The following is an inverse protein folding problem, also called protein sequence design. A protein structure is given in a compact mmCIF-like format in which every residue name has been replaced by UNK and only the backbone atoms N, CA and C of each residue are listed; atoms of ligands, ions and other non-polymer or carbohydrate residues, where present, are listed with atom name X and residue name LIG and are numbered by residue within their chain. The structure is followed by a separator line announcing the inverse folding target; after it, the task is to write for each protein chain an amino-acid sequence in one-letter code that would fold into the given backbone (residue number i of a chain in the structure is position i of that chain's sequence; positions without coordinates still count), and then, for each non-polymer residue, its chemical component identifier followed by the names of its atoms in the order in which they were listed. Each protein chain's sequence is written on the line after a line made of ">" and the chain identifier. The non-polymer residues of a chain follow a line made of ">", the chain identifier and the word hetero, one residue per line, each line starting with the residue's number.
data_IF_931246737175
#
_entry.id   IF_931246737175
#
_cell.length_a   1.000
_cell.length_b   1.000
_cell.length_c   1.000
_cell.angle_alpha   90.00
_cell.angle_beta   90.00
_cell.angle_gamma   90.00
#
_symmetry.space_group_name_H-M   'P 1'
#
loop_
_entity.id
_entity.type
_entity.pdbx_description
1 polymer ?
#
# COMPACT_ATOMS: atom_id res chain seq x y z
N UNK A 1 4.83 -20.32 50.30
CA UNK A 1 4.47 -21.44 48.85
C UNK A 1 5.58 -21.88 48.50
N UNK A 2 5.57 -22.67 48.37
CA UNK A 2 6.81 -23.88 47.47
C UNK A 2 6.72 -23.69 46.45
N UNK A 3 8.05 -22.92 45.53
CA UNK A 3 8.27 -23.10 44.07
C UNK A 3 8.73 -24.09 43.93
N UNK A 4 7.67 -24.99 42.92
CA UNK A 4 8.09 -26.21 42.12
C UNK A 4 8.61 -25.96 40.92
N UNK A 5 9.81 -25.78 40.92
CA UNK A 5 10.56 -25.96 39.85
C UNK A 5 10.29 -27.04 38.52
N UNK A 6 9.77 -26.50 37.42
CA UNK A 6 9.56 -27.26 36.21
C UNK A 6 11.00 -26.76 35.26
N UNK A 7 11.56 -28.43 35.46
CA UNK A 7 12.76 -28.07 34.63
C UNK A 7 12.36 -28.66 32.81
N UNK A 8 12.02 -27.54 32.33
CA UNK A 8 11.83 -27.62 30.72
C UNK A 8 13.27 -26.81 29.99
N UNK A 9 13.55 -27.62 29.49
CA UNK A 9 14.44 -27.58 28.07
C UNK A 9 14.06 -26.69 26.98
N UNK A 10 14.47 -25.38 26.84
CA UNK A 10 14.40 -24.26 25.87
C UNK A 10 13.95 -25.22 24.53
N UNK A 11 14.64 -26.24 24.11
CA UNK A 11 14.43 -27.11 22.66
C UNK A 11 13.30 -27.67 22.79
N UNK A 12 12.49 -28.19 23.67
CA UNK A 12 10.99 -28.83 23.97
C UNK A 12 10.47 -27.55 24.09
N UNK A 13 10.40 -26.74 24.34
CA UNK A 13 9.38 -25.22 24.09
C UNK A 13 9.20 -24.94 22.55
N UNK A 14 10.45 -25.05 21.65
CA UNK A 14 10.48 -24.60 20.64
C UNK A 14 10.22 -26.13 19.64
N UNK A 15 10.27 -27.31 20.22
CA UNK A 15 9.15 -28.38 19.16
C UNK A 15 8.01 -28.83 19.81
N UNK A 16 8.04 -28.26 20.76
CA UNK A 16 5.66 -28.25 20.70
C UNK A 16 4.96 -26.84 20.64
N UNK A 17 5.89 -26.50 19.75
CA UNK A 17 5.26 -25.01 18.96
C UNK A 17 4.84 -24.03 19.82
N UNK A 18 5.45 -23.64 21.10
CA UNK A 18 4.80 -22.66 21.63
C UNK A 18 5.55 -21.37 21.10
N UNK A 19 3.99 -20.47 20.05
CA UNK A 19 4.00 -19.30 19.57
C UNK A 19 4.04 -18.42 20.45
N UNK A 20 4.29 -17.45 20.35
CA UNK A 20 5.01 -15.61 21.59
C UNK A 20 3.46 -15.07 20.50
N UNK A 21 2.03 -15.66 20.86
CA UNK A 21 1.10 -15.11 20.16
C UNK A 21 -0.12 -15.86 19.37
N UNK A 22 -0.78 -16.60 19.49
CA UNK A 22 -1.79 -17.12 18.78
C UNK A 22 -2.66 -16.14 17.95
N UNK A 23 -3.29 -16.32 16.71
CA UNK A 23 -4.82 -16.20 16.14
C UNK A 23 -5.73 -15.94 17.32
N UNK A 24 -6.45 -14.81 16.43
CA UNK A 24 -7.54 -14.67 17.59
C UNK A 24 -8.58 -15.52 17.63
N UNK A 25 -8.77 -16.95 17.20
CA UNK A 25 -9.60 -17.78 17.01
C UNK A 25 -9.25 -18.76 18.59
N UNK A 26 -8.10 -18.49 18.95
CA UNK A 26 -7.37 -19.86 20.10
C UNK A 26 -7.29 -18.70 21.31
N UNK A 27 -7.88 -18.08 22.00
CA UNK A 27 -7.48 -17.59 23.14
C UNK A 27 -8.45 -17.65 24.24
N UNK A 28 -7.71 -17.42 25.66
CA UNK A 28 -8.76 -17.17 26.93
C UNK A 28 -9.13 -16.01 26.80
N UNK A 29 -10.22 -15.68 27.19
CA UNK A 29 -10.71 -14.09 27.87
C UNK A 29 -10.27 -13.60 28.59
N UNK A 30 -9.62 -14.20 29.65
CA UNK A 30 -8.56 -13.59 30.75
C UNK A 30 -7.14 -12.98 30.38
N UNK A 31 -6.75 -13.38 29.00
CA UNK A 31 -5.63 -13.20 28.75
C UNK A 31 -5.40 -11.37 28.01
N UNK A 32 -6.21 -10.95 27.75
CA UNK A 32 -6.71 -10.12 27.48
C UNK A 32 -6.04 -8.68 28.00
N UNK A 33 -5.61 -8.43 28.90
CA UNK A 33 -4.46 -7.38 29.93
C UNK A 33 -2.90 -8.06 28.98
N UNK A 34 -2.81 -9.26 28.24
CA UNK A 34 -1.44 -9.08 28.63
C UNK A 34 -1.20 -9.38 27.43
N UNK A 35 -1.92 -9.24 26.14
CA UNK A 35 -1.83 -9.60 24.71
C UNK A 35 -1.79 -8.50 24.17
N UNK A 36 -0.58 -7.01 24.79
CA UNK A 36 -0.80 -5.64 24.51
C UNK A 36 -0.09 -5.22 22.75
N UNK A 37 1.10 -5.98 22.50
CA UNK A 37 1.47 -6.34 21.18
C UNK A 37 0.61 -5.86 20.21
N UNK A 38 -0.34 -6.60 19.50
CA UNK A 38 -0.91 -6.93 18.39
C UNK A 38 -2.20 -5.66 18.17
N UNK A 39 -2.64 -5.72 19.27
CA UNK A 39 -3.75 -4.66 19.17
C UNK A 39 -3.48 -2.93 19.36
N UNK A 40 -2.22 -2.75 19.89
CA UNK A 40 -1.51 -1.21 19.61
C UNK A 40 -0.98 -0.62 18.58
N UNK A 41 -0.70 -1.74 17.82
CA UNK A 41 0.21 -1.82 16.38
C UNK A 41 -0.46 -1.40 15.27
N UNK A 42 -1.87 -2.17 15.50
CA UNK A 42 -2.85 -1.93 14.02
C UNK A 42 -3.43 0.00 14.28
N UNK A 43 -3.09 0.49 14.83
CA UNK A 43 -3.76 2.26 15.01
C UNK A 43 -2.49 3.32 14.67
N UNK A 44 -2.15 3.19 13.41
CA UNK A 44 -1.41 4.64 12.65
C UNK A 44 -0.06 5.21 14.37
N UNK A 45 -0.07 4.54 15.37
CA UNK A 45 1.13 5.06 16.11
C UNK A 45 2.43 5.35 16.16
N UNK A 46 3.04 5.70 16.38
CA UNK A 46 4.36 6.26 16.34
C UNK A 46 5.48 5.57 17.21
N UNK A 47 6.18 4.35 16.57
CA UNK A 47 6.95 3.63 17.58
C UNK A 47 8.35 3.80 17.74
N UNK A 48 9.33 3.64 18.64
CA UNK A 48 10.67 4.39 18.75
C UNK A 48 11.22 2.90 19.43
N UNK A 49 12.31 2.73 18.28
CA UNK A 49 13.06 1.85 18.92
C UNK A 49 14.76 2.07 19.98
N UNK A 50 15.00 1.51 20.77
CA UNK A 50 15.77 2.53 21.75
C UNK A 50 16.94 1.24 21.78
N UNK A 51 18.11 1.30 21.33
CA UNK A 51 19.45 0.13 21.74
C UNK A 51 20.59 0.68 21.40
N UNK A 52 21.84 1.55 22.22
CA UNK A 52 22.82 1.94 21.65
C UNK A 52 24.28 0.68 22.48
N UNK A 53 23.60 -0.24 22.72
CA UNK A 53 24.84 -1.41 22.84
C UNK A 53 25.50 -1.24 21.31
N UNK A 54 26.94 -1.26 21.51
CA UNK A 54 28.10 -1.12 20.38
C UNK A 54 27.75 -2.30 19.54
N UNK A 55 27.09 -3.44 20.11
CA UNK A 55 26.77 -4.74 19.41
C UNK A 55 25.49 -4.67 18.50
N UNK A 56 24.69 -4.20 19.48
CA UNK A 56 23.23 -4.44 18.91
C UNK A 56 22.56 -3.11 18.29
N UNK A 57 23.60 -1.88 17.86
CA UNK A 57 23.14 -0.72 17.14
C UNK A 57 23.06 -0.54 15.95
N UNK A 58 24.07 -1.40 15.33
CA UNK A 58 23.38 -1.92 13.94
C UNK A 58 22.15 -2.91 13.51
N UNK A 59 22.28 -3.39 14.18
CA UNK A 59 20.97 -4.61 14.51
C UNK A 59 19.61 -3.46 14.64
N UNK A 60 19.46 -2.65 15.18
CA UNK A 60 18.43 -1.91 15.78
C UNK A 60 18.20 -1.21 14.45
N UNK A 61 18.93 -0.07 13.75
CA UNK A 61 18.77 0.72 12.85
C UNK A 61 18.47 -0.01 11.91
N UNK A 62 18.85 -1.69 11.25
CA UNK A 62 18.49 -2.60 10.15
C UNK A 62 16.87 -2.64 10.68
N UNK A 63 16.48 -3.28 11.72
CA UNK A 63 15.16 -3.83 12.18
C UNK A 63 14.09 -2.31 12.20
N UNK A 64 14.79 -0.95 12.70
CA UNK A 64 13.89 -0.63 12.55
C UNK A 64 13.28 0.46 11.13
N UNK A 65 14.92 0.27 10.46
CA UNK A 65 14.17 0.85 8.81
C UNK A 65 13.42 -0.21 8.12
N UNK A 66 13.86 -1.61 8.47
CA UNK A 66 13.01 -2.73 8.14
C UNK A 66 11.68 -2.28 8.29
N UNK A 67 11.35 -2.06 9.85
CA UNK A 67 9.88 -1.84 10.31
C UNK A 67 9.39 -0.50 10.03
N UNK A 68 9.71 0.41 9.40
CA UNK A 68 9.83 1.89 9.23
C UNK A 68 9.51 2.80 10.38
N UNK A 69 9.85 1.97 10.96
CA UNK A 69 10.23 2.73 12.76
C UNK A 69 11.27 4.18 12.96
N UNK A 70 10.91 4.70 14.21
CA UNK A 70 11.89 5.74 14.45
C UNK A 70 12.91 4.70 15.70
N UNK A 71 14.29 5.39 15.05
CA UNK A 71 15.34 4.39 16.13
C UNK A 71 16.02 5.33 16.69
N UNK A 72 16.53 5.14 17.97
CA UNK A 72 18.16 5.87 18.34
C UNK A 72 19.01 4.43 18.67
N UNK A 73 20.13 4.46 17.82
CA UNK A 73 21.26 3.51 17.79
C UNK A 73 22.41 3.76 18.25
N UNK A 74 22.66 4.98 17.95
CA UNK A 74 24.66 5.74 18.79
C UNK A 74 24.39 6.35 19.95
N UNK A 75 23.44 6.86 20.60
CA UNK A 75 23.67 7.82 22.22
C UNK A 75 22.21 8.42 22.33
N UNK A 76 21.79 8.11 23.76
CA UNK A 76 20.33 8.46 24.23
C UNK A 76 20.45 9.56 25.16
N UNK A 77 20.21 11.32 24.45
CA UNK A 77 20.47 11.99 25.38
C UNK A 77 19.07 12.51 26.26
N UNK A 78 19.66 12.73 27.68
CA UNK A 78 18.95 13.17 28.77
C UNK A 78 18.02 14.21 28.07
N UNK A 79 16.91 14.27 28.13
CA UNK A 79 16.01 15.48 27.66
C UNK A 79 15.25 15.47 26.67
N UNK A 80 15.77 13.91 25.67
CA UNK A 80 15.73 13.99 24.37
C UNK A 80 13.61 14.12 23.87
N UNK A 81 13.13 13.62 24.81
CA UNK A 81 11.37 13.28 25.08
C UNK A 81 10.73 13.95 25.57
N UNK A 82 11.54 14.15 27.36
CA UNK A 82 11.21 15.33 27.98
C UNK A 82 10.91 16.83 28.09
N UNK A 83 12.40 17.18 26.76
CA UNK A 83 12.59 18.57 26.45
C UNK A 83 12.44 18.27 25.20
N UNK A 84 10.92 18.17 24.38
CA UNK A 84 10.72 18.11 23.04
C UNK A 84 10.61 19.05 21.97
N UNK A 85 10.21 20.19 22.64
CA UNK A 85 10.57 21.40 22.04
C UNK A 85 12.36 21.90 21.73
N UNK A 86 13.33 21.41 22.34
CA UNK A 86 14.68 21.89 22.35
C UNK A 86 14.97 20.49 21.04
N UNK A 87 14.69 19.27 21.11
CA UNK A 87 14.71 18.37 20.29
C UNK A 87 14.09 18.94 18.91
N UNK A 88 13.18 19.25 19.08
CA UNK A 88 12.17 19.56 17.72
C UNK A 88 13.14 20.84 17.23
N UNK A 89 14.04 21.92 17.76
CA UNK A 89 14.21 22.47 17.29
C UNK A 89 15.89 21.97 16.54
N UNK A 90 16.18 21.25 17.12
CA UNK A 90 17.65 20.28 16.50
C UNK A 90 17.28 19.74 15.30
N UNK A 91 16.27 18.68 15.36
CA UNK A 91 15.78 18.31 14.44
C UNK A 91 15.38 18.94 13.00
N UNK A 92 15.02 20.21 13.05
CA UNK A 92 14.38 21.07 12.11
C UNK A 92 15.90 21.64 11.51
N UNK A 93 16.68 22.25 12.78
CA UNK A 93 18.26 22.51 12.08
C UNK A 93 18.63 21.34 11.12
N UNK A 94 18.71 20.03 11.69
CA UNK A 94 19.65 19.09 11.20
C UNK A 94 18.96 19.26 9.69
N UNK A 95 17.65 19.05 9.14
CA UNK A 95 16.82 18.89 7.85
C UNK A 95 17.01 20.36 7.13
N UNK A 96 17.26 21.62 7.84
CA UNK A 96 17.83 22.93 6.97
C UNK A 96 18.77 22.59 6.20
N UNK A 97 20.19 22.00 7.72
CA UNK A 97 21.38 21.53 6.85
C UNK A 97 21.27 20.70 5.65
N UNK A 98 20.98 19.85 5.99
CA UNK A 98 20.31 18.59 4.90
C UNK A 98 20.36 19.50 3.58
N UNK A 99 19.01 19.72 3.79
CA UNK A 99 18.86 20.81 2.44
C UNK A 99 19.67 21.60 1.70
N UNK A 100 20.40 22.50 2.82
CA UNK A 100 21.39 23.32 1.85
C UNK A 100 22.58 22.51 1.44
N UNK A 101 22.96 21.19 2.16
CA UNK A 101 23.88 20.58 1.07
C UNK A 101 23.66 20.17 0.51
N UNK A 102 22.06 20.01 -0.02
CA UNK A 102 21.65 19.26 -0.97
C UNK A 102 21.73 19.76 -2.46
N UNK A 103 20.92 21.29 -1.70
CA UNK A 103 21.03 22.13 -2.97
C UNK A 103 22.30 23.00 -3.12
N UNK A 104 23.51 22.40 -3.08
CA UNK A 104 25.00 22.84 -2.92
C UNK A 104 25.14 24.21 -3.09
N UNK A 105 25.05 24.74 -2.04
CA UNK A 105 25.16 26.22 -1.42
C UNK A 105 25.82 25.96 -0.72
N UNK A 106 26.49 25.00 -0.03
CA UNK A 106 27.78 25.03 0.29
C UNK A 106 28.94 25.67 -0.28
N UNK A 107 28.91 24.96 -1.68
CA UNK A 107 29.80 25.31 -2.57
C UNK A 107 30.22 27.29 -2.65
N UNK A 108 29.08 27.73 -2.42
CA UNK A 108 29.39 29.53 -2.16
C UNK A 108 30.09 29.74 -1.09
N UNK A 109 30.34 29.00 -0.55
CA UNK A 109 31.16 28.67 1.52
C UNK A 109 32.49 28.65 1.42
N UNK A 110 33.49 29.39 2.15
CA UNK A 110 34.78 29.18 2.17
C UNK A 110 35.13 27.54 2.64
N UNK A 111 36.05 26.86 2.01
CA UNK A 111 36.40 25.67 2.47
C UNK A 111 36.51 25.39 4.02
N UNK A 112 36.71 26.26 4.53
CA UNK A 112 36.72 26.25 6.15
C UNK A 112 35.57 26.08 7.01
N UNK A 113 34.22 26.55 6.16
CA UNK A 113 33.30 26.76 6.97
C UNK A 113 32.31 25.97 6.25
N UNK A 114 32.43 25.25 5.45
CA UNK A 114 32.21 23.78 4.44
C UNK A 114 32.40 22.68 5.31
N UNK A 115 33.72 22.89 5.88
CA UNK A 115 34.47 22.05 6.87
C UNK A 115 33.65 21.50 7.73
N UNK A 116 33.73 23.05 8.59
CA UNK A 116 32.70 22.69 9.95
C UNK A 116 31.51 22.68 9.77
N UNK A 117 30.44 22.61 8.97
CA UNK A 117 29.20 22.81 8.47
C UNK A 117 29.19 21.08 8.24
N UNK A 118 29.80 20.31 7.59
CA UNK A 118 29.68 19.04 7.34
C UNK A 118 29.93 18.45 8.70
N UNK A 119 31.21 18.54 9.48
CA UNK A 119 30.92 17.90 10.20
C UNK A 119 29.93 18.38 11.76
N UNK A 120 29.47 19.21 11.38
CA UNK A 120 28.16 19.75 12.67
C UNK A 120 27.57 18.54 11.87
N UNK A 121 26.71 18.46 9.93
CA UNK A 121 25.97 17.67 9.82
C UNK A 121 26.22 15.93 9.98
N UNK A 122 27.51 15.81 9.77
CA UNK A 122 27.70 14.18 10.31
C UNK A 122 27.48 13.69 11.61
N UNK A 123 27.51 15.09 12.36
CA UNK A 123 27.52 14.69 14.25
C UNK A 123 26.19 14.43 13.86
N UNK A 124 25.02 15.38 13.65
CA UNK A 124 24.18 15.31 13.19
C UNK A 124 23.42 13.80 13.30
N UNK A 125 23.69 13.86 12.05
CA UNK A 125 23.19 12.35 11.38
C UNK A 125 23.45 11.30 11.95
N UNK A 126 24.86 11.27 12.66
CA UNK A 126 25.24 9.91 14.06
C UNK A 126 24.13 9.95 14.80
N UNK A 127 23.65 11.03 15.56
CA UNK A 127 23.01 10.43 16.91
C UNK A 127 21.38 10.93 16.89
N UNK A 128 21.04 11.71 15.43
CA UNK A 128 19.68 12.05 15.63
C UNK A 128 19.07 11.18 13.95
N UNK A 129 19.96 10.71 13.37
CA UNK A 129 19.33 10.56 12.03
C UNK A 129 18.40 9.55 12.01
N UNK A 130 18.00 8.78 13.34
CA UNK A 130 16.98 7.85 13.46
C UNK A 130 15.88 8.26 13.81
N UNK A 131 15.54 9.36 14.20
CA UNK A 131 14.61 10.09 14.82
C UNK A 131 14.44 11.33 14.12
N UNK A 132 14.85 11.35 12.74
CA UNK A 132 14.79 12.39 11.80
C UNK A 132 13.20 13.20 11.62
N UNK A 133 12.29 11.95 11.13
CA UNK A 133 11.42 12.07 10.96
C UNK A 133 10.21 12.15 11.32
N UNK A 134 10.58 12.26 13.10
CA UNK A 134 9.69 12.94 14.27
C UNK A 134 8.95 13.63 14.44
N UNK A 135 7.75 14.13 13.72
CA UNK A 135 6.96 15.08 14.49
C UNK A 135 6.48 15.75 15.54
N UNK A 136 6.19 14.34 16.67
CA UNK A 136 5.35 14.42 18.19
C UNK A 136 6.52 13.12 18.44
N UNK A 137 5.97 12.75 19.67
CA UNK A 137 6.11 12.12 20.71
C UNK A 137 5.80 10.72 20.16
N UNK A 138 6.54 9.65 20.55
CA UNK A 138 6.22 8.17 20.27
C UNK A 138 4.93 7.90 21.14
N UNK A 139 4.34 7.12 20.64
CA UNK A 139 2.99 6.51 20.94
C UNK A 139 3.34 4.92 22.29
N UNK A 140 4.58 4.59 21.77
CA UNK A 140 5.51 3.36 22.35
C UNK A 140 7.04 3.68 22.27
N UNK A 141 7.40 3.06 23.26
CA UNK A 141 9.12 2.74 23.14
C UNK A 141 9.39 1.51 23.36
N UNK A 142 10.04 0.88 22.62
CA UNK A 142 10.94 -0.23 22.71
C UNK A 142 12.44 -0.39 23.21
N UNK A 143 12.59 -0.98 24.41
CA UNK A 143 14.06 -0.73 24.98
C UNK A 143 14.74 -2.00 25.25
N UNK A 144 16.18 -1.98 24.13
CA UNK A 144 16.84 -3.05 23.87
C UNK A 144 17.71 -3.31 25.38
N UNK A 145 18.37 -2.85 26.22
CA UNK A 145 19.36 -2.92 27.03
C UNK A 145 18.93 -1.81 28.14
N UNK A 146 17.48 -2.37 29.00
CA UNK A 146 17.75 -1.66 30.53
C UNK A 146 18.96 -0.92 30.96
N UNK A 147 19.89 -1.27 31.17
CA UNK A 147 20.88 -0.82 32.16
C UNK A 147 21.54 0.27 31.11
N UNK A 148 21.95 0.61 29.87
CA UNK A 148 22.16 1.32 29.14
C UNK A 148 21.59 2.06 29.26
N UNK A 149 20.56 1.81 29.20
CA UNK A 149 19.04 3.12 28.55
C UNK A 149 18.05 3.47 29.55
N UNK A 150 18.15 3.23 30.83
CA UNK A 150 17.55 3.54 32.02
C UNK A 150 16.60 5.00 31.83
N UNK A 151 17.58 6.19 31.15
CA UNK A 151 17.13 7.37 31.37
C UNK A 151 16.15 7.67 30.31
N UNK A 152 16.13 6.48 28.94
CA UNK A 152 15.50 6.69 28.07
C UNK A 152 13.76 5.83 29.36
N UNK A 153 14.02 5.17 29.55
CA UNK A 153 13.14 4.30 30.13
C UNK A 153 12.09 5.36 31.60
N UNK A 154 12.94 6.21 32.39
CA UNK A 154 12.74 7.18 33.05
C UNK A 154 12.22 8.23 32.67
N UNK A 155 12.48 8.46 31.24
CA UNK A 155 12.00 10.21 30.83
C UNK A 155 10.14 9.26 30.01
N UNK A 156 10.11 8.07 29.38
CA UNK A 156 9.09 7.54 29.17
C UNK A 156 8.43 7.56 30.24
N UNK A 157 8.54 7.03 31.81
CA UNK A 157 7.73 6.94 32.69
C UNK A 157 6.95 8.30 33.53
N UNK A 158 8.00 9.65 33.38
CA UNK A 158 7.78 10.71 33.69
C UNK A 158 6.38 10.89 32.27
N UNK A 159 6.48 10.96 31.20
CA UNK A 159 5.71 11.34 29.91
C UNK A 159 4.65 10.54 29.87
N UNK A 160 4.31 9.71 30.73
CA UNK A 160 3.62 8.27 30.62
C UNK A 160 3.13 7.46 29.38
N UNK A 161 4.50 7.41 28.70
CA UNK A 161 4.76 6.82 27.56
C UNK A 161 4.80 4.93 27.89
N UNK A 162 4.15 4.01 27.57
CA UNK A 162 4.23 2.97 27.54
C UNK A 162 5.47 1.94 26.77
N UNK A 163 6.53 1.30 27.39
CA UNK A 163 7.39 0.93 27.40
C UNK A 163 7.26 -0.30 27.06
N UNK A 164 8.41 -1.23 26.25
CA UNK A 164 8.57 -2.66 25.64
C UNK A 164 9.50 -3.01 26.07
N UNK A 165 10.39 -3.71 27.52
CA UNK A 165 11.95 -3.83 27.64
C UNK A 165 12.52 -5.32 27.38
N UNK A 166 13.63 -5.54 27.22
CA UNK A 166 14.31 -6.49 27.28
C UNK A 166 14.67 -6.75 28.10
N UNK A 167 14.63 -7.48 29.37
CA UNK A 167 15.04 -7.71 30.43
C UNK A 167 15.97 -9.10 30.80
N UNK A 168 17.13 -9.22 31.14
CA UNK A 168 18.28 -10.17 31.80
C UNK A 168 18.26 -10.19 33.03
N UNK A 169 18.45 -11.15 33.27
CA UNK A 169 18.75 -11.83 34.86
C UNK A 169 18.98 -11.05 35.83
N UNK A 170 19.84 -9.92 35.71
CA UNK A 170 20.73 -8.57 35.70
C UNK A 170 19.46 -7.29 35.51
N UNK A 171 18.72 -7.70 35.22
CA UNK A 171 17.38 -6.10 35.32
C UNK A 171 16.47 -6.29 35.87
N UNK A 172 15.65 -5.09 36.46
CA UNK A 172 14.78 -5.42 37.04
C UNK A 172 13.22 -4.70 36.10
N UNK A 173 12.40 -6.02 36.46
CA UNK A 173 11.51 -5.93 35.11
C UNK A 173 10.37 -4.95 35.39
N UNK A 174 10.48 -4.36 36.82
CA UNK A 174 9.15 -3.26 37.20
C UNK A 174 9.49 -1.89 36.69
N UNK A 175 11.06 -1.81 36.21
CA UNK A 175 11.16 -0.48 35.24
C UNK A 175 10.20 -0.24 33.93
N UNK A 176 9.86 -1.01 33.02
CA UNK A 176 8.86 -0.96 32.37
C UNK A 176 7.89 -1.75 32.18
N UNK A 177 7.23 -1.23 31.47
CA UNK A 177 5.48 -1.77 31.36
C UNK A 177 5.30 -3.09 30.93
N UNK A 178 5.55 -3.60 29.95
CA UNK A 178 6.06 -4.79 29.50
C UNK A 178 7.99 -5.07 29.70
N UNK A 179 8.13 -6.18 30.81
CA UNK A 179 9.22 -6.88 30.21
C UNK A 179 9.80 -8.01 30.02
N UNK A 180 10.16 -8.22 28.58
CA UNK A 180 10.12 -9.74 28.14
C UNK A 180 11.49 -10.31 28.48
N UNK A 181 11.32 -11.25 29.09
CA UNK A 181 12.75 -11.90 29.45
C UNK A 181 13.60 -12.43 28.28
N UNK A 182 14.92 -12.30 27.98
CA UNK A 182 15.52 -12.41 27.09
C UNK A 182 16.86 -12.09 27.13
N UNK A 183 18.20 -12.74 26.50
CA UNK A 183 19.59 -12.84 26.97
C UNK A 183 19.65 -11.20 26.07
N UNK A 184 20.54 -10.04 26.87
CA UNK A 184 20.58 -8.92 25.91
C UNK A 184 22.31 -8.88 25.57
N UNK A 185 22.68 -10.09 25.95
CA UNK A 185 24.32 -9.97 25.68
C UNK A 185 24.87 -10.56 24.42
N UNK A 186 23.75 -11.76 23.71
CA UNK A 186 24.40 -12.42 22.52
C UNK A 186 23.26 -11.64 20.99
N UNK A 187 24.21 -11.27 20.13
CA UNK A 187 23.43 -10.86 18.97
C UNK A 187 22.59 -11.56 18.47
N UNK A 188 22.98 -12.63 18.66
CA UNK A 188 21.73 -14.02 17.92
C UNK A 188 20.33 -14.13 18.71
N UNK A 189 20.78 -13.53 20.06
CA UNK A 189 19.49 -13.73 20.39
C UNK A 189 18.63 -12.17 20.43
N UNK A 190 19.49 -10.94 20.41
CA UNK A 190 18.49 -9.97 19.80
C UNK A 190 18.07 -9.73 18.35
N UNK A 191 18.64 -10.52 17.61
CA UNK A 191 18.66 -10.60 16.25
C UNK A 191 17.31 -11.72 16.24
N UNK A 192 17.39 -12.75 16.84
CA UNK A 192 16.06 -13.38 16.59
C UNK A 192 14.45 -12.48 17.04
N UNK A 193 14.90 -11.79 18.46
CA UNK A 193 14.07 -11.41 19.07
C UNK A 193 13.40 -10.22 18.19
N UNK A 194 14.55 -9.63 17.65
CA UNK A 194 13.58 -8.30 16.63
C UNK A 194 12.61 -8.75 15.57
N UNK A 195 13.53 -10.13 15.34
CA UNK A 195 12.89 -11.00 13.93
C UNK A 195 11.41 -11.19 14.26
N UNK A 196 11.29 -11.89 15.90
CA UNK A 196 9.94 -12.76 16.02
C UNK A 196 9.32 -11.67 16.65
N UNK A 197 9.40 -9.98 17.09
CA UNK A 197 8.54 -9.21 17.42
C UNK A 197 7.67 -8.67 16.39
N UNK A 198 7.70 -9.06 14.90
CA UNK A 198 6.74 -8.77 14.00
C UNK A 198 6.92 -7.31 13.87
N UNK A 199 7.99 -6.33 13.93
CA UNK A 199 8.37 -5.28 13.79
C UNK A 199 7.84 -5.17 12.34
N UNK A 200 7.73 -6.17 11.50
CA UNK A 200 7.16 -5.71 10.02
C UNK A 200 5.60 -5.49 9.49
N UNK A 201 4.73 -6.50 10.86
CA UNK A 201 3.25 -6.12 10.61
C UNK A 201 3.16 -4.74 11.50
N UNK A 202 3.91 -4.02 12.49
CA UNK A 202 3.81 -2.74 13.31
C UNK A 202 3.85 -1.73 12.50
N UNK A 203 4.24 -1.56 11.53
CA UNK A 203 4.60 -0.07 10.13
C UNK A 203 4.19 -0.13 8.91
N UNK A 204 3.17 -1.17 8.91
CA UNK A 204 2.50 -1.26 7.88
C UNK A 204 1.04 0.23 7.69
N UNK A 205 2.00 1.12 7.66
CA UNK A 205 1.00 1.91 6.37
C UNK A 205 0.94 0.88 5.78
N UNK A 206 -0.04 0.17 5.80
CA UNK A 206 -1.05 -1.06 4.79
C UNK A 206 -1.94 0.47 3.84
N UNK A 207 -1.42 0.37 2.42
CA UNK A 207 -1.69 0.56 1.03
C UNK A 207 -2.70 -0.05 0.99
N UNK A 208 -4.10 -0.16 1.98
CA UNK A 208 -4.90 -0.82 1.92
C UNK A 208 -4.52 -1.71 2.80
N UNK A 209 -5.23 -2.38 4.38
CA UNK A 209 -5.40 -3.18 4.10
C UNK A 209 -6.61 -3.71 3.23
N UNK A 210 -6.42 -5.18 2.76
CA UNK A 210 -6.87 -6.12 1.92
C UNK A 210 -7.87 -7.41 2.77
N UNK A 211 -9.05 -7.28 2.57
CA UNK A 211 -9.84 -8.46 2.70
C UNK A 211 -9.31 -9.28 1.67
N UNK A 212 -8.93 -10.70 2.64
CA UNK A 212 -8.79 -12.23 1.80
C UNK A 212 -9.48 -13.14 2.28
N UNK A 213 -10.13 -14.41 1.00
CA UNK A 213 -10.52 -15.15 0.92
C UNK A 213 -9.59 -16.15 1.01
N UNK A 214 -9.10 -17.47 1.36
CA UNK A 214 -8.73 -18.61 1.31
C UNK A 214 -9.44 -19.48 0.38
N UNK A 215 -8.82 -19.58 -1.18
CA UNK A 215 -10.60 -20.97 -1.51
C UNK A 215 -9.35 -21.38 -2.41
N UNK A 216 -9.30 -22.89 -1.94
CA UNK A 216 -8.22 -23.95 -2.85
C UNK A 216 -6.64 -23.72 -2.78
N UNK A 217 -6.67 -23.11 -1.30
CA UNK A 217 -4.94 -23.14 -0.94
C UNK A 217 -4.43 -21.67 -1.28
N UNK A 218 -5.01 -20.85 -2.61
CA UNK A 218 -4.40 -19.52 -2.48
C UNK A 218 -5.46 -18.40 -1.85
N UNK A 219 -4.44 -17.12 -1.81
CA UNK A 219 -5.38 -16.18 -1.07
C UNK A 219 -5.59 -15.17 -2.17
N UNK A 220 -7.23 -14.61 -2.43
CA UNK A 220 -7.98 -13.93 -3.31
C UNK A 220 -8.50 -12.69 -2.37
N UNK A 221 -8.93 -11.57 -3.38
CA UNK A 221 -8.85 -10.61 -2.57
C UNK A 221 -10.34 -10.53 -2.69
N UNK A 222 -10.77 -10.92 -1.49
CA UNK A 222 -12.49 -11.05 -1.16
C UNK A 222 -13.08 -9.44 -1.35
N UNK A 223 -12.58 -8.56 -0.91
CA UNK A 223 -13.43 -6.89 -1.36
C UNK A 223 -13.89 -7.12 -2.89
N UNK A 224 -12.47 -7.09 -3.81
CA UNK A 224 -12.51 -7.30 -5.24
C UNK A 224 -13.98 -8.25 -5.75
N UNK A 225 -13.67 -9.05 -5.22
CA UNK A 225 -15.05 -10.25 -5.93
C UNK A 225 -16.28 -9.39 -5.70
N UNK A 226 -16.40 -8.85 -4.25
CA UNK A 226 -18.05 -8.49 -3.66
C UNK A 226 -17.68 -7.03 -4.56
N UNK A 227 -16.74 -6.50 -4.26
CA UNK A 227 -17.31 -4.98 -5.52
C UNK A 227 -17.57 -5.25 -6.87
N UNK A 228 -17.00 -6.11 -7.45
CA UNK A 228 -17.27 -6.09 -8.89
C UNK A 228 -18.54 -7.40 -9.19
N UNK A 229 -18.82 -8.08 -7.82
CA UNK A 229 -19.89 -8.31 -8.29
C UNK A 229 -21.79 -7.55 -7.84
N UNK A 230 -21.32 -6.76 -7.12
CA UNK A 230 -22.53 -5.76 -6.98
C UNK A 230 -22.39 -4.90 -8.23
N UNK A 231 -21.26 -4.33 -8.94
CA UNK A 231 -21.45 -3.48 -9.88
C UNK A 231 -21.67 -4.93 -11.23
N UNK A 232 -21.26 -6.20 -11.16
CA UNK A 232 -21.80 -6.43 -11.94
C UNK A 232 -23.84 -7.01 -12.11
N UNK A 233 -24.47 -7.11 -10.92
CA UNK A 233 -25.45 -7.07 -10.83
C UNK A 233 -26.58 -5.88 -11.21
N UNK A 234 -25.73 -4.63 -10.81
CA UNK A 234 -26.74 -3.16 -10.77
C UNK A 234 -26.30 -3.48 -12.74
N UNK A 235 -25.34 -3.84 -13.30
CA UNK A 235 -25.42 -3.19 -14.80
C UNK A 235 -26.11 -4.35 -15.48
N UNK A 236 -25.99 -5.60 -15.40
CA UNK A 236 -26.98 -6.72 -15.81
C UNK A 236 -28.61 -6.63 -15.31
N UNK A 237 -28.77 -6.26 -13.84
CA UNK A 237 -30.19 -5.82 -13.35
C UNK A 237 -30.45 -4.81 -14.04
N UNK A 238 -30.27 -3.55 -14.32
CA UNK A 238 -30.43 -2.50 -15.59
C UNK A 238 -30.63 -3.04 -16.72
N UNK A 239 -30.04 -3.44 -17.49
CA UNK A 239 -30.12 -4.31 -18.75
C UNK A 239 -31.47 -4.93 -18.70
N UNK A 240 -31.33 -5.83 -18.01
CA UNK A 240 -32.37 -7.17 -17.67
C UNK A 240 -33.30 -6.29 -18.10
N UNK A 241 -33.93 -4.99 -17.28
CA UNK A 241 -34.89 -4.47 -16.71
C UNK A 241 -35.46 -3.57 -18.38
N UNK A 242 -34.26 -2.94 -18.62
CA UNK A 242 -34.91 -1.95 -19.50
C UNK A 242 -35.33 -3.01 -20.87
N UNK A 243 -34.76 -4.21 -21.41
CA UNK A 243 -34.59 -4.88 -22.51
C UNK A 243 -35.87 -5.58 -22.14
N UNK A 244 -36.82 -5.89 -21.21
CA UNK A 244 -37.29 -7.05 -21.22
C UNK A 244 -38.73 -7.05 -21.70
N UNK A 245 -39.12 -6.04 -21.79
CA UNK A 245 -40.24 -5.82 -23.80
C UNK A 245 -40.23 -4.89 -24.43
N UNK A 246 -38.92 -5.06 -25.27
CA UNK A 246 -38.76 -3.89 -25.96
C UNK A 246 -39.48 -3.44 -27.20
N UNK A 247 -40.01 -2.45 -27.12
CA UNK A 247 -40.68 -1.88 -28.39
C UNK A 247 -39.94 -1.42 -29.35
N UNK A 248 -40.63 -1.46 -30.56
CA UNK A 248 -40.27 -0.63 -31.88
C UNK A 248 -40.60 1.03 -31.65
N UNK A 249 -40.55 1.60 -30.82
CA UNK A 249 -40.86 3.42 -30.49
C UNK A 249 -39.67 2.87 -28.69
N UNK A 250 -39.34 3.62 -28.97
CA UNK A 250 -37.97 3.26 -27.54
C UNK A 250 -39.04 3.79 -26.30
N UNK A 251 -38.79 3.22 -25.31
CA UNK A 251 -39.32 3.61 -23.93
C UNK A 251 -38.28 4.09 -23.39
N UNK A 252 -38.48 5.37 -22.00
CA UNK A 252 -37.62 5.98 -21.75
C UNK A 252 -36.21 5.32 -21.76
N UNK A 253 -36.44 3.84 -20.82
CA UNK A 253 -35.26 3.34 -20.20
C UNK A 253 -34.27 2.49 -21.14
N UNK A 254 -35.24 2.15 -22.30
CA UNK A 254 -34.55 1.65 -23.69
C UNK A 254 -34.00 2.35 -24.57
N UNK A 255 -34.63 3.55 -24.20
CA UNK A 255 -34.11 4.85 -25.13
C UNK A 255 -32.12 5.56 -24.47
N UNK A 256 -32.03 4.99 -23.50
CA UNK A 256 -30.72 5.25 -22.96
C UNK A 256 -30.21 4.15 -23.09
N UNK A 257 -30.31 3.14 -23.32
CA UNK A 257 -29.62 1.85 -23.56
C UNK A 257 -28.87 1.71 -24.83
N UNK A 258 -30.06 2.53 -25.87
CA UNK A 258 -30.00 2.12 -27.26
C UNK A 258 -29.08 3.07 -27.56
N UNK A 259 -28.96 4.38 -27.45
CA UNK A 259 -28.11 5.56 -26.76
C UNK A 259 -26.72 4.98 -26.77
N UNK A 260 -26.62 4.72 -25.69
CA UNK A 260 -25.44 3.71 -25.11
C UNK A 260 -24.95 2.55 -26.02
N UNK A 261 -25.42 2.03 -26.63
CA UNK A 261 -25.17 1.04 -27.41
C UNK A 261 -25.18 1.40 -29.46
N UNK A 262 -25.02 2.32 -29.34
CA UNK A 262 -25.38 3.14 -30.61
C UNK A 262 -24.37 4.21 -30.38
N UNK A 263 -23.78 4.78 -28.98
CA UNK A 263 -22.23 5.09 -29.08
C UNK A 263 -21.13 4.09 -28.75
N UNK A 264 -21.54 2.81 -28.48
CA UNK A 264 -20.15 1.40 -28.55
C UNK A 264 -19.94 1.14 -29.66
N UNK A 265 -21.17 1.10 -30.67
CA UNK A 265 -21.05 0.77 -31.88
C UNK A 265 -20.37 2.20 -32.89
N UNK A 266 -20.54 3.23 -32.81
CA UNK A 266 -19.79 4.06 -33.45
C UNK A 266 -18.33 4.30 -33.37
N UNK A 267 -17.87 4.55 -31.48
CA UNK A 267 -17.02 4.16 -31.40
C UNK A 267 -16.15 3.09 -31.87
N UNK A 268 -16.82 1.45 -31.70
CA UNK A 268 -15.88 0.31 -32.46
C UNK A 268 -15.75 0.82 -34.12
N UNK A 269 -16.62 1.42 -34.80
CA UNK A 269 -16.54 1.52 -36.09
C UNK A 269 -15.48 2.39 -36.31
N UNK A 270 -15.46 3.61 -35.82
CA UNK A 270 -14.41 4.64 -36.25
C UNK A 270 -13.48 4.18 -35.76
N UNK A 271 -12.95 3.26 -34.75
CA UNK A 271 -11.41 2.59 -34.20
C UNK A 271 -11.18 1.88 -34.94
N UNK A 272 -12.12 0.22 -34.93
CA UNK A 272 -11.61 -0.77 -35.88
C UNK A 272 -12.03 -1.18 -37.17
N UNK A 273 -12.40 -0.04 -37.89
CA UNK A 273 -13.05 -0.33 -39.50
C UNK A 273 -14.45 -0.98 -39.48
N UNK A 274 -14.27 -1.77 -40.62
CA UNK A 274 -15.38 -2.54 -41.68
C UNK A 274 -15.79 -3.97 -40.62
N UNK A 275 -14.67 -4.16 -39.45
CA UNK A 275 -14.90 -5.57 -39.60
C UNK A 275 -15.36 -5.73 -37.31
N UNK A 276 -15.67 -4.08 -37.26
CA UNK A 276 -15.82 -3.69 -36.05
C UNK A 276 -16.71 -4.80 -35.30
N UNK A 277 -18.17 -5.49 -35.93
CA UNK A 277 -19.30 -5.92 -35.72
C UNK A 277 -18.97 -7.25 -34.57
N UNK A 278 -18.42 -7.73 -34.53
CA UNK A 278 -17.84 -8.98 -33.77
C UNK A 278 -17.60 -8.18 -32.74
N UNK A 279 -16.27 -7.26 -32.49
CA UNK A 279 -16.00 -6.45 -31.27
C UNK A 279 -16.77 -5.22 -30.17
N UNK A 280 -17.98 -5.36 -30.73
CA UNK A 280 -19.07 -4.70 -29.93
C UNK A 280 -19.47 -4.81 -28.21
N UNK A 281 -19.58 -5.82 -28.43
CA UNK A 281 -20.10 -6.93 -27.42
C UNK A 281 -18.56 -6.61 -25.95
N UNK A 282 -17.25 -6.94 -26.82
CA UNK A 282 -16.10 -6.63 -26.05
C UNK A 282 -15.99 -5.27 -25.55
N UNK A 283 -16.10 -4.70 -26.41
CA UNK A 283 -15.34 -2.98 -26.06
C UNK A 283 -16.71 -2.60 -25.07
N UNK A 284 -17.69 -2.88 -25.79
CA UNK A 284 -19.25 -2.64 -24.73
C UNK A 284 -19.09 -2.89 -23.06
N UNK A 285 -18.68 -3.99 -22.87
CA UNK A 285 -18.38 -4.52 -21.61
C UNK A 285 -17.14 -4.08 -20.67
N UNK A 286 -16.32 -3.95 -21.42
CA UNK A 286 -15.13 -3.20 -20.54
C UNK A 286 -15.29 -2.00 -20.43
N UNK A 287 -15.85 -1.14 -21.41
CA UNK A 287 -16.39 0.45 -21.53
C UNK A 287 -17.71 0.42 -20.28
N UNK A 288 -18.52 0.00 -20.27
CA UNK A 288 -19.41 0.21 -19.35
C UNK A 288 -19.63 -0.46 -17.68
N UNK A 289 -18.20 -1.60 -17.83
CA UNK A 289 -18.05 -2.47 -16.70
C UNK A 289 -17.11 -1.25 -15.95
N UNK A 290 -15.99 -0.74 -16.71
CA UNK A 290 -15.39 0.34 -15.96
C UNK A 290 -15.66 1.88 -15.77
N UNK A 291 -16.71 1.96 -16.45
CA UNK A 291 -17.62 3.44 -16.04
C UNK A 291 -18.47 3.11 -15.01
N UNK A 292 -19.29 2.33 -14.70
CA UNK A 292 -20.10 1.71 -13.48
C UNK A 292 -18.95 1.59 -12.58
N UNK A 293 -17.87 1.11 -12.25
CA UNK A 293 -16.95 0.16 -11.10
C UNK A 293 -16.45 1.73 -11.11
N UNK A 294 -16.12 2.71 -11.86
CA UNK A 294 -15.80 3.95 -10.97
C UNK A 294 -16.73 5.03 -10.82
N UNK A 295 -17.63 4.80 -11.02
CA UNK A 295 -19.13 5.51 -10.78
C UNK A 295 -19.32 4.86 -9.52
N UNK A 296 -19.59 3.52 -9.41
CA UNK A 296 -19.77 3.18 -7.79
C UNK A 296 -18.76 3.34 -6.24
N UNK A 297 -17.46 3.27 -7.06
CA UNK A 297 -16.76 3.86 -5.94
C UNK A 297 -16.53 5.35 -5.75
N UNK A 298 -16.80 6.39 -6.45
CA UNK A 298 -17.30 7.56 -6.03
C UNK A 298 -19.06 8.12 -5.19
N UNK A 299 -19.86 7.34 -5.51
CA UNK A 299 -21.28 7.43 -5.25
C UNK A 299 -21.70 6.95 -4.48
N UNK A 300 -21.27 5.28 -4.27
CA UNK A 300 -22.00 4.65 -3.29
C UNK A 300 -21.08 4.99 -2.04
N UNK A 301 -21.68 5.41 -0.80
CA UNK A 301 -20.77 5.56 0.79
C UNK A 301 -20.51 4.09 1.22
N UNK A 302 -19.54 3.48 0.08
CA UNK A 302 -18.73 1.79 1.03
C UNK A 302 -18.12 2.42 1.89
N UNK A 303 -17.65 3.35 2.69
CA UNK A 303 -17.22 3.55 4.08
C UNK A 303 -18.37 3.87 5.10
N UNK A 304 -19.26 3.42 4.70
CA UNK A 304 -20.22 3.33 5.92
C UNK A 304 -20.59 2.09 6.13
N UNK A 305 -20.10 1.18 5.37
CA UNK A 305 -20.27 -0.42 5.27
C UNK A 305 -18.53 -0.96 6.23
N UNK A 306 -18.44 -0.86 7.23
CA UNK A 306 -16.99 -0.99 8.17
C UNK A 306 -16.97 -2.74 7.87
N UNK A 307 -15.91 -3.18 7.02
CA UNK A 307 -15.75 -4.51 7.06
C UNK A 307 -14.61 -4.91 8.22
N UNK A 308 -14.94 -6.04 8.72
CA UNK A 308 -13.91 -6.78 9.95
C UNK A 308 -12.05 -6.00 9.72
N UNK A 309 -11.68 -6.14 8.17
CA UNK A 309 -10.57 -6.02 7.83
C UNK A 309 -10.86 -5.19 6.24
N UNK A 310 -10.09 -4.37 6.29
CA UNK A 310 -9.93 -3.29 4.63
C UNK A 310 -11.09 -2.48 4.35
N UNK A 311 -10.99 -1.83 3.66
CA UNK A 311 -12.11 -0.82 2.84
C UNK A 311 -13.00 -0.93 1.58
N UNK A 312 -13.91 -0.97 1.73
CA UNK A 312 -15.20 -1.36 0.50
C UNK A 312 -14.56 -0.09 -0.41
N UNK A 313 -14.11 -0.18 -1.70
CA UNK A 313 -13.90 0.61 -2.53
C UNK A 313 -13.91 0.32 -4.13
N UNK A 314 -14.41 1.06 -5.25
CA UNK A 314 -14.27 0.64 -7.07
C UNK A 314 -13.43 -0.50 -6.81
N UNK A 315 -14.05 -1.07 -7.78
CA UNK A 315 -13.48 -2.44 -7.97
C UNK A 315 -11.64 -2.40 -8.74
N UNK A 316 -11.84 -1.28 -9.67
CA UNK A 316 -10.69 -0.94 -9.75
C UNK A 316 -9.84 0.04 -9.41
N UNK A 317 -9.94 0.45 -7.90
CA UNK A 317 -8.59 0.65 -7.36
C UNK A 317 -7.97 -0.71 -6.59
N UNK A 318 -8.22 -2.20 -7.22
CA UNK A 318 -7.26 -2.98 -7.33
C UNK A 318 -6.19 -3.30 -8.23
N UNK A 319 -5.30 -3.79 -8.37
CA UNK A 319 -4.11 -4.07 -9.19
C UNK A 319 -4.50 -5.15 -9.77
N UNK A 320 -5.74 -5.88 -8.95
CA UNK A 320 -6.00 -6.84 -9.92
C UNK A 320 -6.89 -7.01 -10.60
N UNK A 321 -7.90 -6.34 -10.46
CA UNK A 321 -8.83 -5.85 -11.70
C UNK A 321 -7.92 -5.37 -12.65
N UNK A 322 -7.41 -4.46 -12.74
CA UNK A 322 -7.06 -3.18 -13.74
C UNK A 322 -5.68 -4.19 -14.26
N UNK A 323 -4.98 -5.05 -13.98
CA UNK A 323 -3.96 -6.03 -14.82
C UNK A 323 -4.91 -6.95 -15.98
N UNK A 324 -6.09 -7.64 -15.00
CA UNK A 324 -6.93 -8.30 -15.35
C UNK A 324 -7.87 -7.74 -16.67
N UNK A 325 -8.34 -6.74 -16.51
CA UNK A 325 -8.37 -5.75 -18.00
C UNK A 325 -7.68 -5.66 -18.72
N UNK A 326 -6.47 -5.12 -18.40
CA UNK A 326 -5.20 -5.10 -19.30
C UNK A 326 -4.62 -6.85 -20.31
N UNK A 327 -4.91 -7.10 -19.58
CA UNK A 327 -4.29 -8.85 -19.90
C UNK A 327 -5.59 -9.44 -21.29
N UNK A 328 -6.76 -8.95 -20.60
CA UNK A 328 -7.59 -9.27 -21.78
C UNK A 328 -8.21 -8.83 -22.79
N UNK A 329 -7.26 -7.28 -22.75
CA UNK A 329 -7.33 -6.41 -23.79
C UNK A 329 -6.11 -6.69 -24.88
N UNK A 330 -5.33 -6.80 -24.31
CA UNK A 330 -3.68 -7.78 -24.82
C UNK A 330 -4.19 -8.73 -25.71
N UNK A 331 -5.19 -9.98 -24.39
CA UNK A 331 -5.50 -10.91 -25.33
C UNK A 331 -6.40 -10.83 -26.73
N UNK A 332 -7.05 -10.21 -26.17
CA UNK A 332 -8.21 -9.23 -28.05
C UNK A 332 -7.43 -9.09 -28.65
N UNK A 333 -6.46 -8.06 -28.62
CA UNK A 333 -5.03 -7.48 -29.78
C UNK A 333 -4.68 -8.85 -30.05
N UNK A 334 -3.85 -9.97 -29.38
CA UNK A 334 -3.45 -10.62 -30.35
C UNK A 334 -4.10 -11.54 -30.69
N UNK A 335 -5.72 -11.88 -29.99
CA UNK A 335 -6.52 -12.60 -30.66
C UNK A 335 -7.20 -12.39 -32.19
N UNK A 336 -7.42 -10.85 -32.46
CA UNK A 336 -7.81 -10.17 -33.64
C UNK A 336 -6.60 -10.34 -34.88
N UNK A 337 -5.16 -10.08 -34.36
CA UNK A 337 -4.34 -9.90 -34.96
C UNK A 337 -4.55 -11.88 -35.70
N UNK A 338 -3.89 -12.97 -35.03
CA UNK A 338 -4.19 -13.84 -35.68
C UNK A 338 -5.45 -14.12 -35.89
N UNK A 339 -6.84 -14.19 -35.44
CA UNK A 339 -8.07 -14.52 -36.69
C UNK A 339 -7.77 -14.08 -37.93
N UNK A 340 -7.37 -12.18 -38.32
CA UNK A 340 -7.11 -11.96 -39.86
C UNK A 340 -6.11 -12.76 -40.25
N UNK A 341 -5.35 -12.55 -39.86
CA UNK A 341 -3.69 -12.79 -40.53
C UNK A 341 -3.36 -14.49 -40.35
N UNK A 342 -3.36 -15.26 -39.38
CA UNK A 342 -3.38 -16.76 -39.40
C UNK A 342 -1.99 -16.41 -38.55
N UNK A 343 -1.47 -17.63 -38.80
CA UNK A 343 0.30 -18.02 -38.70
C UNK A 343 1.43 -16.65 -39.19
N UNK A 344 0.66 -15.73 -40.51
CA UNK A 344 1.47 -14.46 -41.10
C UNK A 344 1.28 -13.46 -40.34
N UNK A 345 0.44 -13.13 -39.39
CA UNK A 345 0.77 -12.30 -38.02
C UNK A 345 1.88 -12.42 -37.71
N UNK A 346 2.90 -13.22 -37.20
CA UNK A 346 4.08 -13.04 -36.37
C UNK A 346 4.96 -12.52 -37.46
N UNK A 347 4.77 -12.51 -38.85
CA UNK A 347 5.81 -12.05 -39.67
C UNK A 347 5.84 -11.13 -39.66
N UNK A 348 5.14 -9.89 -38.82
CA UNK A 348 4.97 -8.37 -38.39
C UNK A 348 6.33 -8.27 -37.66
N UNK A 349 6.62 -9.17 -36.91
CA UNK A 349 7.59 -9.22 -36.07
C UNK A 349 9.22 -9.12 -36.50
N UNK A 350 9.54 -10.00 -37.73
CA UNK A 350 10.31 -10.09 -38.37
C UNK A 350 10.41 -9.01 -39.81
N UNK A 351 9.91 -8.29 -40.29
CA UNK A 351 10.07 -6.84 -41.18
C UNK A 351 9.76 -5.36 -40.43
N UNK A 352 10.68 -5.08 -40.61
CA UNK A 352 11.78 -5.04 -41.92
C UNK A 352 13.56 -5.41 -41.47
N UNK A 353 13.35 -5.36 -39.98
CA UNK A 353 14.68 -6.40 -39.73
C UNK A 353 14.86 -6.78 -38.65
N UNK A 354 14.59 -8.67 -38.36
CA UNK A 354 14.91 -8.99 -37.25
C UNK A 354 15.40 -8.64 -36.03
N UNK A 355 16.22 -7.87 -36.22
CA UNK A 355 16.93 -7.03 -34.87
C UNK A 355 15.91 -6.44 -33.52
N UNK A 356 14.77 -5.54 -34.91
CA UNK A 356 13.41 -4.96 -34.05
C UNK A 356 12.60 -6.39 -33.50
N UNK A 357 12.58 -7.59 -33.52
CA UNK A 357 12.13 -8.54 -32.97
C UNK A 357 11.40 -8.41 -31.63
N UNK A 358 12.53 -7.91 -30.60
CA UNK A 358 12.65 -8.20 -29.08
C UNK A 358 11.66 -6.97 -28.90
N UNK A 359 12.18 -5.75 -29.63
CA UNK A 359 11.25 -4.59 -29.56
C UNK A 359 9.48 -4.05 -29.69
N UNK A 360 9.50 -4.83 -31.16
CA UNK A 360 7.92 -4.93 -31.22
C UNK A 360 7.25 -5.80 -30.81
N UNK A 361 7.91 -7.30 -29.79
CA UNK A 361 6.81 -7.59 -28.88
C UNK A 361 6.48 -7.40 -27.36
N UNK A 362 7.87 -6.55 -26.96
CA UNK A 362 7.84 -5.80 -25.75
C UNK A 362 6.84 -4.46 -26.18
N UNK A 363 6.69 -3.52 -27.26
CA UNK A 363 5.78 -2.94 -27.54
C UNK A 363 4.11 -3.07 -27.47
N UNK A 364 4.03 -4.66 -28.40
CA UNK A 364 2.49 -5.07 -28.17
C UNK A 364 2.15 -5.24 -26.54
N UNK A 365 3.37 -5.59 -25.98
CA UNK A 365 2.93 -6.20 -24.44
C UNK A 365 2.57 -4.75 -23.81
N UNK A 366 3.53 -3.83 -23.45
CA UNK A 366 3.60 -2.36 -22.98
C UNK A 366 2.32 -1.69 -23.26
N UNK A 367 1.92 -1.65 -24.47
CA UNK A 367 0.70 -0.57 -24.52
C UNK A 367 -0.49 -1.24 -23.90
N UNK A 368 -1.38 -2.35 -23.97
CA UNK A 368 -2.52 -2.26 -23.19
C UNK A 368 -1.52 -2.22 -21.43
N UNK A 369 -0.62 -2.33 -21.33
CA UNK A 369 0.33 -2.79 -20.07
C UNK A 369 -0.24 -0.70 -19.68
N UNK A 370 0.53 -0.50 -20.34
CA UNK A 370 0.44 1.30 -19.63
C UNK A 370 -0.92 1.78 -19.92
N UNK A 371 -1.84 1.15 -20.63
CA UNK A 371 -2.72 1.86 -20.29
C UNK A 371 -4.11 1.85 -19.01
N UNK A 372 -3.51 0.24 -18.45
CA UNK A 372 -3.98 -0.39 -17.79
C UNK A 372 -3.19 0.50 -16.24
N UNK A 373 -2.04 1.00 -16.19
CA UNK A 373 -1.27 1.68 -14.86
C UNK A 373 -2.12 3.14 -15.21
N UNK A 374 -2.23 3.63 -16.54
CA UNK A 374 -3.01 4.99 -16.35
C UNK A 374 -3.94 4.80 -16.19
N UNK A 375 -5.33 4.14 -16.10
CA UNK A 375 -6.56 3.98 -15.36
C UNK A 375 -6.20 3.81 -13.66
N UNK A 376 -5.59 2.91 -13.62
CA UNK A 376 -4.91 2.25 -12.17
C UNK A 376 -4.48 3.80 -11.46
N UNK A 377 -3.77 4.29 -11.79
CA UNK A 377 -2.73 5.18 -11.36
C UNK A 377 -3.99 6.60 -10.96
N UNK A 378 -4.75 7.33 -11.98
CA UNK A 378 -5.65 7.86 -11.36
C UNK A 378 -6.68 7.30 -10.60
N UNK A 379 -7.63 6.54 -10.75
CA UNK A 379 -8.72 6.04 -9.69
C UNK A 379 -8.36 5.90 -8.43
N UNK A 380 -6.73 5.41 -8.21
CA UNK A 380 -5.50 5.41 -7.38
C UNK A 380 -5.68 6.76 -6.51
N UNK A 381 -5.60 7.71 -7.37
CA UNK A 381 -5.15 9.14 -7.07
C UNK A 381 -6.06 10.00 -6.83
N UNK A 382 -7.47 9.65 -6.99
CA UNK A 382 -8.79 10.46 -6.71
C UNK A 382 -8.89 9.55 -5.73
N UNK A 383 -9.75 8.45 -5.06
CA UNK A 383 -9.97 8.15 -4.04
C UNK A 383 -8.97 8.49 -3.07
N UNK A 384 -7.36 8.72 -3.14
CA UNK A 384 -6.52 8.85 -2.26
C UNK A 384 -7.19 10.36 -1.66
N UNK A 385 -6.92 11.47 -2.78
CA UNK A 385 -7.43 12.96 -2.66
C UNK A 385 -8.74 12.57 -1.62
N UNK A 386 -9.71 11.90 -2.16
CA UNK A 386 -10.62 12.33 -1.37
C UNK A 386 -10.73 11.79 0.25
N UNK A 387 -9.42 10.50 0.72
CA UNK A 387 -9.49 10.16 1.66
C UNK A 387 -8.69 11.24 2.51
N UNK A 388 -7.67 11.66 1.87
CA UNK A 388 -7.19 12.39 2.52
C UNK A 388 -7.88 13.98 2.65
N UNK A 389 -8.53 14.73 1.47
CA UNK A 389 -9.35 16.07 2.34
C UNK A 389 -10.85 15.85 3.44
N UNK A 390 -11.07 14.43 3.13
CA UNK A 390 -12.33 13.94 4.02
C UNK A 390 -11.45 14.30 5.74
N UNK A 391 -10.19 13.41 5.69
CA UNK A 391 -9.65 13.45 6.85
C UNK A 391 -9.41 14.88 7.33
N UNK A 392 -8.95 15.88 6.50
CA UNK A 392 -8.55 17.36 6.92
C UNK A 392 -9.89 18.08 7.35
N UNK A 393 -10.64 18.15 6.49
CA UNK A 393 -11.70 19.18 6.67
C UNK A 393 -12.99 18.50 6.44
N UNK A 394 -14.39 19.13 7.25
CA UNK A 394 -15.83 18.66 6.94
C UNK A 394 -15.84 18.39 5.09
N UNK A 395 -16.72 17.36 5.29
CA UNK A 395 -17.38 16.70 4.18
C UNK A 395 -18.32 17.61 2.94
N UNK A 396 -18.50 19.06 3.35
CA UNK A 396 -18.53 19.67 2.42
C UNK A 396 -17.78 20.76 1.38
N UNK A 397 -16.35 20.54 1.81
CA UNK A 397 -15.10 20.99 1.17
C UNK A 397 -14.85 20.25 0.20
N UNK A 398 -14.55 18.80 0.08
CA UNK A 398 -14.57 18.26 -0.61
C UNK A 398 -15.33 17.77 -2.02
N UNK A 399 -16.52 18.17 -2.05
CA UNK A 399 -17.36 17.75 -2.95
C UNK A 399 -17.17 18.31 -4.49
N UNK A 400 -16.59 19.23 -4.84
CA UNK A 400 -16.44 20.05 -5.59
C UNK A 400 -15.16 19.46 -6.75
N UNK A 401 -14.06 18.59 -5.56
CA UNK A 401 -13.06 18.00 -6.23
C UNK A 401 -13.37 16.53 -6.36
N UNK A 402 -14.25 16.19 -5.91
CA UNK A 402 -14.96 15.04 -5.80
C UNK A 402 -15.75 14.60 -7.28
N UNK A 403 -16.54 16.19 -7.32
CA UNK A 403 -17.40 16.17 -8.68
C UNK A 403 -16.05 16.12 -10.17
N UNK A 404 -15.08 16.65 -10.07
CA UNK A 404 -14.15 16.59 -10.76
C UNK A 404 -13.61 15.67 -10.59
N UNK A 405 -13.30 14.56 -9.94
CA UNK A 405 -12.82 13.11 -9.80
C UNK A 405 -13.71 12.29 -10.66
N UNK A 406 -14.74 12.57 -10.36
CA UNK A 406 -15.91 11.45 -11.09
C UNK A 406 -16.20 12.02 -12.37
N UNK A 407 -15.84 13.20 -12.83
CA UNK A 407 -15.91 13.47 -14.49
C UNK A 407 -14.86 13.06 -15.05
N UNK A 408 -13.46 12.72 -14.04
CA UNK A 408 -12.47 12.73 -14.65
C UNK A 408 -12.15 10.73 -15.19
N UNK A 409 -13.04 10.34 -14.17
CA UNK A 409 -12.78 9.12 -14.22
C UNK A 409 -13.85 8.43 -15.27
N UNK A 410 -15.17 9.08 -15.90
CA UNK A 410 -15.82 8.66 -16.66
C UNK A 410 -14.49 8.64 -18.00
N UNK A 411 -14.12 10.29 -18.34
CA UNK A 411 -13.37 10.40 -19.46
C UNK A 411 -12.22 9.37 -19.32
N UNK A 412 -11.41 8.92 -18.47
CA UNK A 412 -10.95 7.42 -18.57
C UNK A 412 -11.38 5.94 -18.44
N UNK A 413 -12.76 6.08 -18.59
CA UNK A 413 -13.36 4.68 -19.11
C UNK A 413 -13.45 4.29 -21.07
N UNK A 414 -13.58 6.06 -21.25
CA UNK A 414 -14.07 6.31 -22.81
C UNK A 414 -12.39 5.87 -23.19
N UNK A 415 -11.41 6.73 -22.78
CA UNK A 415 -10.49 6.53 -23.53
C UNK A 415 -9.53 5.27 -23.24
N UNK A 416 -10.28 4.31 -22.42
CA UNK A 416 -9.60 3.17 -22.02
C UNK A 416 -10.60 2.37 -23.44
N UNK A 417 -11.20 2.48 -23.87
CA UNK A 417 -12.65 1.80 -24.38
C UNK A 417 -12.16 2.17 -25.87
N UNK A 418 -11.84 3.58 -25.83
CA UNK A 418 -11.17 4.07 -27.85
C UNK A 418 -9.43 3.56 -28.33
N UNK A 419 -8.87 3.26 -26.70
CA UNK A 419 -7.61 2.67 -27.24
C UNK A 419 -7.93 1.75 -27.39
N UNK A 420 -8.26 0.88 -26.38
CA UNK A 420 -8.67 -0.79 -26.65
C UNK A 420 -9.26 -0.74 -28.58
N UNK A 421 -10.20 -0.56 -28.93
CA UNK A 421 -10.34 -0.40 -29.91
C UNK A 421 -9.96 -0.14 -31.03
N UNK A 422 -8.90 1.04 -30.55
CA UNK A 422 -7.78 1.14 -31.58
C UNK A 422 -6.93 0.59 -32.11
N UNK A 423 -6.07 -0.09 -30.52
CA UNK A 423 -5.38 -1.51 -30.47
C UNK A 423 -6.18 -2.48 -31.46
N UNK A 424 -7.13 -2.65 -31.33
CA UNK A 424 -7.87 -3.99 -32.23
C UNK A 424 -7.66 -3.77 -33.32
N UNK A 425 -8.05 -2.02 -34.15
CA UNK A 425 -8.03 -1.66 -35.12
C UNK A 425 -6.56 -1.95 -35.85
N UNK A 426 -6.28 -1.67 -35.04
CA UNK A 426 -4.37 -1.34 -35.58
C UNK A 426 -3.83 -3.59 -36.09
N UNK A 427 -4.09 -4.09 -34.82
CA UNK A 427 -3.52 -5.60 -35.29
C UNK A 427 -4.46 -6.33 -36.49
N UNK A 428 -5.95 -5.85 -36.68
CA UNK A 428 -6.14 -6.45 -38.14
C UNK A 428 -5.83 -5.37 -39.39
N UNK A 429 -5.52 -4.36 -39.14
CA UNK A 429 -4.98 -3.27 -40.38
C UNK A 429 -3.42 -3.93 -40.14
N UNK A 430 -3.39 -4.61 -42.03
CA UNK A 430 -2.01 -4.59 -42.57
C UNK A 430 -1.43 -3.97 -42.48
N UNK A 431 -0.16 -3.61 -41.91
CA UNK A 431 0.57 -2.66 -42.12
C UNK A 431 1.09 -3.15 -44.00
N UNK A 432 0.91 -2.60 -44.88
CA UNK A 432 0.97 -2.71 -46.13
C UNK A 432 2.27 -1.99 -46.75
#
# INVERSE_FOLDING_TARGET
>A
MTRRYWNINLKEMIEAGVHFGHGIKKWNPKMAPYISAKRKASQGKSFLIVGTKKRAADLVASAAIRARCHYVNKKWFSGMLTNWSITKTRLSQFRDLRTEEKMEKFHHLPKRDVAILKRKLSTLQRYLGGIKYMTRLPDIVIVLDQQKEYIALRECAILGIPTISLADTNCDPDLANISIPANDDTMTSIRLILNKLGLYDISGVEVGQHFYWQIGGFQIHAQVLITSWVVITILLGSVIIAVRNPQTIPTDGQNFFEYVLEFIRDLSKTQIGEEYGPWVPFIGTMFLFIFVSNWSGALLPWKIIQLPHGELAAPTNDINTTVALALLTSAAYFYAGLSKKGLSYFEKYIKPTPILLPINILEDFTKPLSLSFRLFGNILADELVVVVLVSLVPLVVPIPVMFLGLFTSGIQALIFATLAAAYIGESMEGHH
#
